data_IF_861206106073
#
_entry.id   IF_861206106073
#
_cell.length_a   1.000
_cell.length_b   1.000
_cell.length_c   1.000
_cell.angle_alpha   90.00
_cell.angle_beta   90.00
_cell.angle_gamma   90.00
#
_symmetry.space_group_name_H-M   'P 1'
#
loop_
_entity.id
_entity.type
_entity.pdbx_description
1 polymer ?
#
# COMPACT_ATOMS: atom_id res chain seq x y z
N UNK A 1 24.46 17.91 12.01
CA UNK A 1 23.97 18.40 10.54
C UNK A 1 22.71 17.97 10.43
N UNK A 2 21.79 18.75 10.71
CA UNK A 2 20.40 19.45 11.02
C UNK A 2 19.40 18.57 9.61
N UNK A 3 18.88 17.53 9.28
CA UNK A 3 18.40 17.71 7.89
C UNK A 3 16.73 18.14 8.72
N UNK A 4 16.57 19.09 8.47
CA UNK A 4 15.01 19.27 7.96
C UNK A 4 14.37 18.83 7.40
N UNK A 5 13.75 17.41 7.47
CA UNK A 5 12.70 17.47 6.90
C UNK A 5 11.30 18.39 6.86
N UNK A 6 11.55 18.59 6.09
CA UNK A 6 9.78 19.24 5.52
C UNK A 6 9.18 18.11 5.89
N UNK A 7 8.45 18.40 6.97
CA UNK A 7 6.76 17.48 7.67
C UNK A 7 6.00 16.88 6.09
N UNK A 8 6.70 15.53 5.75
CA UNK A 8 6.17 15.45 4.55
C UNK A 8 4.97 14.61 5.11
N UNK A 9 3.72 14.79 5.14
CA UNK A 9 2.71 13.69 5.80
C UNK A 9 2.22 12.56 5.00
N UNK A 10 3.42 11.41 4.87
CA UNK A 10 2.16 10.33 3.90
C UNK A 10 0.97 10.27 4.37
N UNK A 11 -0.02 10.40 3.29
CA UNK A 11 -1.13 10.34 2.85
C UNK A 11 -1.20 9.04 2.89
N UNK A 12 -2.83 8.44 2.87
CA UNK A 12 -3.55 7.46 2.21
C UNK A 12 -3.21 6.77 0.58
N UNK A 13 -2.91 8.13 0.04
CA UNK A 13 -2.60 8.02 -1.41
C UNK A 13 -1.79 7.67 -2.09
N UNK A 14 -0.74 8.15 -1.20
CA UNK A 14 0.76 7.60 -1.72
C UNK A 14 1.09 6.31 -0.88
N UNK A 15 0.69 5.99 -0.29
CA UNK A 15 0.71 4.65 0.63
C UNK A 15 -0.15 3.76 -0.72
N UNK A 16 -1.12 3.97 -0.74
CA UNK A 16 -1.89 3.24 -1.93
C UNK A 16 -0.84 2.97 -3.34
N UNK A 17 -0.19 4.78 -4.03
CA UNK A 17 0.73 4.00 -4.83
C UNK A 17 1.81 3.21 -4.82
N UNK A 18 2.17 3.34 -3.75
CA UNK A 18 3.42 2.38 -3.45
C UNK A 18 2.92 1.28 -3.40
N UNK A 19 2.04 0.52 -2.99
CA UNK A 19 1.50 -0.35 -2.56
C UNK A 19 1.16 -0.98 -4.46
N UNK A 20 0.15 -0.27 -4.56
CA UNK A 20 0.02 -0.26 -6.54
C UNK A 20 1.14 -0.81 -7.21
N UNK A 21 2.68 -0.12 -7.20
CA UNK A 21 3.58 0.07 -7.50
C UNK A 21 4.17 -1.23 -7.35
N UNK A 22 4.30 -1.71 -5.92
CA UNK A 22 5.18 -2.91 -5.23
C UNK A 22 4.33 -4.26 -5.95
N UNK A 23 3.07 -4.31 -6.20
CA UNK A 23 2.25 -5.49 -6.40
C UNK A 23 2.15 -5.73 -8.11
N UNK A 24 2.42 -4.02 -8.96
CA UNK A 24 2.29 -4.35 -10.00
C UNK A 24 3.68 -4.86 -10.87
N UNK A 25 4.52 -4.13 -10.49
CA UNK A 25 6.02 -3.74 -10.44
C UNK A 25 6.21 -3.50 -11.97
N UNK A 26 5.45 -2.75 -12.48
CA UNK A 26 5.38 -1.43 -13.46
C UNK A 26 4.24 -0.43 -13.63
N UNK A 27 4.55 0.72 -13.89
CA UNK A 27 3.72 1.84 -13.70
C UNK A 27 2.89 2.11 -14.67
N UNK A 28 2.27 1.00 -15.18
CA UNK A 28 0.97 1.02 -16.71
C UNK A 28 0.28 0.17 -15.32
N UNK A 29 0.44 -0.93 -14.76
CA UNK A 29 -0.43 -1.40 -13.97
C UNK A 29 -0.22 -0.79 -12.63
N UNK A 30 0.31 -0.42 -11.65
CA UNK A 30 0.06 0.51 -10.68
C UNK A 30 -1.27 1.96 -11.42
N UNK A 31 -0.82 2.11 -12.14
CA UNK A 31 -1.82 3.72 -13.33
C UNK A 31 -3.41 2.35 -13.43
N UNK A 32 -3.34 1.34 -13.90
CA UNK A 32 -4.90 0.47 -13.68
C UNK A 32 -5.81 0.27 -12.42
N UNK A 33 -4.40 -0.44 -11.81
CA UNK A 33 -5.12 -0.66 -10.46
C UNK A 33 -5.29 1.25 -9.58
N UNK A 34 -4.86 1.99 -9.89
CA UNK A 34 -5.32 3.07 -9.39
C UNK A 34 -6.03 4.08 -10.29
N UNK A 35 -6.74 3.47 -11.12
CA UNK A 35 -7.51 4.27 -12.13
C UNK A 35 -7.08 6.04 -12.43
N UNK A 36 -5.85 5.69 -12.49
CA UNK A 36 -5.15 7.64 -13.33
C UNK A 36 -4.14 7.15 -14.10
N UNK A 37 -3.88 8.11 -14.58
CA UNK A 37 -2.78 8.04 -15.46
C UNK A 37 -1.48 8.06 -15.15
N UNK A 38 -1.18 6.82 -16.31
CA UNK A 38 0.63 7.00 -15.83
C UNK A 38 1.89 7.84 -15.86
N UNK A 39 1.47 9.08 -16.21
CA UNK A 39 2.05 10.11 -16.08
C UNK A 39 1.75 11.00 -14.70
N UNK A 40 0.74 10.46 -14.09
CA UNK A 40 -0.09 11.26 -13.03
C UNK A 40 0.62 10.10 -11.43
N UNK A 41 0.30 8.53 -11.86
CA UNK A 41 2.11 7.90 -11.10
C UNK A 41 3.41 8.25 -10.91
N UNK A 42 3.72 8.44 -12.19
CA UNK A 42 5.09 8.79 -12.29
C UNK A 42 5.49 10.52 -11.77
N UNK A 43 4.91 11.50 -11.52
CA UNK A 43 5.04 12.58 -11.23
C UNK A 43 4.91 12.11 -9.24
N UNK A 44 3.83 11.60 -9.00
CA UNK A 44 3.60 11.48 -7.38
C UNK A 44 4.76 10.40 -7.14
N UNK A 45 5.18 9.42 -8.00
CA UNK A 45 6.47 8.80 -7.24
C UNK A 45 7.21 9.77 -7.14
N UNK A 46 7.71 10.75 -7.98
CA UNK A 46 8.76 11.55 -7.84
C UNK A 46 8.51 12.88 -7.00
N UNK A 47 7.34 13.08 -6.44
CA UNK A 47 7.24 14.29 -5.62
C UNK A 47 7.64 13.22 -4.41
N UNK A 48 6.96 12.06 -3.78
CA UNK A 48 7.50 11.25 -2.78
C UNK A 48 8.94 11.27 -2.64
N UNK A 49 9.77 10.05 -3.39
CA UNK A 49 10.78 10.30 -3.25
C UNK A 49 11.53 11.49 -3.42
N UNK A 50 11.30 12.91 -3.72
CA UNK A 50 11.87 14.68 -3.71
C UNK A 50 11.58 14.42 -1.74
N UNK A 51 10.10 14.34 -1.63
CA UNK A 51 10.02 14.41 -0.08
C UNK A 51 10.54 13.13 1.10
N UNK A 52 10.57 12.53 0.67
CA UNK A 52 11.69 11.37 1.46
C UNK A 52 13.23 11.85 1.48
N UNK A 53 13.58 12.11 0.41
CA UNK A 53 15.42 12.17 -0.11
C UNK A 53 15.87 11.21 -0.44
N UNK A 54 14.31 9.53 -1.02
CA UNK A 54 15.23 8.79 -1.01
C UNK A 54 14.13 7.90 -1.63
N UNK A 55 14.72 7.40 -3.27
CA UNK A 55 14.33 6.52 -4.33
C UNK A 55 13.64 5.06 -3.36
N UNK A 56 12.23 5.41 -4.09
CA UNK A 56 11.45 3.81 -3.34
C UNK A 56 11.62 2.86 -4.75
N UNK A 57 12.03 3.70 -6.18
CA UNK A 57 12.21 2.66 -6.78
C UNK A 57 13.10 2.97 -7.94
N UNK A 58 13.92 1.92 -7.99
CA UNK A 58 15.26 1.41 -9.05
C UNK A 58 14.59 1.35 -10.11
N UNK A 59 15.17 1.76 -11.40
CA UNK A 59 14.98 1.36 -13.03
C UNK A 59 16.10 0.13 -13.22
N UNK A 60 15.70 -0.39 -13.32
CA UNK A 60 16.68 -1.80 -13.74
C UNK A 60 16.61 -2.52 -15.34
N UNK A 61 16.89 -3.21 -15.84
CA UNK A 61 17.34 -3.37 -17.57
C UNK A 61 15.72 -4.39 -17.44
N UNK A 62 15.06 -4.84 -16.24
CA UNK A 62 14.04 -5.88 -16.52
C UNK A 62 12.82 -5.43 -16.27
N UNK A 63 12.94 -4.30 -15.04
CA UNK A 63 11.52 -3.29 -15.20
C UNK A 63 11.85 -2.33 -13.75
N UNK A 64 11.21 -1.99 -13.09
CA UNK A 64 10.96 -1.11 -11.73
C UNK A 64 10.86 -2.08 -10.49
N UNK A 65 11.96 -1.99 -9.96
CA UNK A 65 12.46 -2.60 -8.68
C UNK A 65 12.35 -2.01 -7.03
N UNK A 66 11.07 -2.25 -6.63
CA UNK A 66 11.23 -1.55 -5.43
C UNK A 66 12.21 -1.54 -4.23
N UNK A 67 12.30 -0.61 -3.75
CA UNK A 67 13.90 -0.24 -2.69
C UNK A 67 13.12 -1.12 -1.78
N UNK A 68 14.07 -1.31 -0.33
CA UNK A 68 13.73 -1.78 0.70
C UNK A 68 12.60 -1.12 1.90
N UNK A 69 13.14 0.25 1.44
CA UNK A 69 11.74 1.77 2.08
C UNK A 69 10.76 1.60 1.18
N UNK A 70 10.57 1.22 0.21
CA UNK A 70 9.19 0.96 -0.57
C UNK A 70 8.55 -0.56 -0.08
N UNK A 71 9.90 -1.09 0.12
CA UNK A 71 8.75 -2.67 0.38
C UNK A 71 8.17 -2.20 1.90
N UNK A 72 8.80 -1.72 2.72
CA UNK A 72 8.33 -1.39 4.10
C UNK A 72 7.21 -0.60 3.78
N UNK A 73 6.90 0.38 3.30
CA UNK A 73 5.62 1.32 3.69
C UNK A 73 4.58 0.65 2.31
N UNK A 74 4.95 -0.41 1.38
CA UNK A 74 3.93 -1.21 1.14
C UNK A 74 3.08 -2.17 1.80
N UNK A 75 3.89 -2.92 3.13
CA UNK A 75 3.71 -3.50 4.03
C UNK A 75 2.81 -2.91 5.31
N UNK A 76 3.11 -1.42 5.12
CA UNK A 76 2.29 -0.56 6.18
C UNK A 76 1.22 -0.41 5.40
N UNK A 77 0.96 0.09 4.11
CA UNK A 77 -0.05 0.08 2.97
C UNK A 77 -0.98 -1.14 3.63
N UNK A 78 -0.74 -2.00 3.52
CA UNK A 78 -1.40 -3.37 3.26
C UNK A 78 -1.87 -3.42 5.06
N UNK A 79 -1.40 -3.00 5.87
CA UNK A 79 -1.68 -3.60 7.29
C UNK A 79 -3.53 -2.12 7.39
N UNK A 80 -2.85 -0.97 6.50
CA UNK A 80 -3.95 -0.13 6.70
C UNK A 80 -4.88 -0.37 5.77
N UNK A 81 -4.73 -1.24 4.51
CA UNK A 81 -6.15 -1.49 3.81
C UNK A 81 -6.80 -3.35 4.71
N UNK A 82 -6.31 -3.93 5.35
CA UNK A 82 -6.90 -4.51 6.07
C UNK A 82 -7.20 -4.02 7.20
N UNK A 83 -6.92 -2.92 8.16
CA UNK A 83 -7.72 -2.84 8.95
C UNK A 83 -8.79 -1.70 8.24
N UNK A 84 -8.93 -0.69 7.71
CA UNK A 84 -9.90 -0.04 6.99
C UNK A 84 -10.84 -0.97 6.35
N UNK A 85 -11.06 -2.71 5.70
CA UNK A 85 -11.62 -3.46 5.26
C UNK A 85 -12.08 -3.94 6.55
N UNK A 86 -11.61 -4.30 8.19
CA UNK A 86 -12.03 -4.82 8.86
C UNK A 86 -13.07 -4.10 9.86
N UNK A 87 -12.79 -2.74 9.55
CA UNK A 87 -13.47 -1.49 10.09
C UNK A 87 -14.93 -1.51 8.99
N UNK A 88 -14.80 -1.53 7.82
CA UNK A 88 -16.05 -1.72 6.75
C UNK A 88 -16.80 -3.03 7.47
N UNK A 89 -16.07 -4.33 7.14
CA UNK A 89 -16.89 -5.33 7.68
C UNK A 89 -17.80 -5.22 9.26
N UNK A 90 -16.65 -5.09 10.16
CA UNK A 90 -17.84 -4.51 11.42
C UNK A 90 -18.47 -3.51 11.23
N UNK A 91 -19.06 -2.20 10.46
CA UNK A 91 -19.79 -1.06 9.93
C UNK A 91 -21.57 -2.10 9.92
N UNK A 92 -20.58 -2.71 8.46
CA UNK A 92 -21.46 -3.51 7.91
C UNK A 92 -22.40 -4.82 8.78
N UNK A 93 -21.41 -5.28 9.76
CA UNK A 93 -21.91 -6.08 10.65
C UNK A 93 -22.45 -5.28 11.90
N UNK A 94 -22.73 -3.85 11.94
CA UNK A 94 -23.30 -3.22 13.19
C UNK A 94 -24.72 -3.00 12.53
N UNK A 95 -24.65 -2.91 11.26
CA UNK A 95 -26.02 -2.46 10.93
C UNK A 95 -26.55 -3.69 10.32
N UNK A 96 -26.05 -4.64 10.23
CA UNK A 96 -26.90 -6.04 10.00
C UNK A 96 -26.57 -6.79 11.58
N UNK A 97 -26.71 -6.41 12.79
CA UNK A 97 -27.03 -7.43 14.26
C UNK A 97 -27.55 -8.97 13.94
N UNK A 98 -26.47 -9.32 13.73
CA UNK A 98 -26.25 -10.70 13.36
C UNK A 98 -25.61 -11.01 14.75
N UNK A 99 -26.04 -10.54 15.36
CA UNK A 99 -25.18 -11.48 16.79
C UNK A 99 -25.56 -12.63 16.73
N UNK A 100 -24.55 -13.61 16.78
CA UNK A 100 -24.44 -14.75 16.13
C UNK A 100 -22.59 -15.14 16.60
N UNK A 101 -22.90 -16.06 17.81
CA UNK A 101 -21.59 -16.72 17.89
C UNK A 101 -20.62 -17.26 16.60
N UNK A 102 -19.77 -16.83 15.94
CA UNK A 102 -18.99 -17.08 14.65
C UNK A 102 -18.04 -17.97 15.76
N UNK A 103 -18.54 -19.33 15.43
CA UNK A 103 -17.73 -20.47 15.74
C UNK A 103 -16.53 -20.60 14.61
N UNK A 104 -15.68 -20.02 14.40
CA UNK A 104 -14.24 -20.79 13.36
C UNK A 104 -14.08 -22.31 13.91
N UNK A 105 -14.31 -22.64 13.38
CA UNK A 105 -13.82 -24.38 13.17
C UNK A 105 -12.58 -24.15 11.96
N UNK A 106 -11.48 -24.09 12.83
CA UNK A 106 -10.21 -24.01 12.07
C UNK A 106 -9.63 -25.65 11.62
N UNK A 107 -10.03 -26.02 10.99
CA UNK A 107 -9.51 -27.50 10.65
C UNK A 107 -7.72 -27.12 10.92
N UNK A 108 -7.38 -27.80 11.64
CA UNK A 108 -5.52 -28.27 11.67
C UNK A 108 -4.78 -28.76 10.26
N UNK A 109 -4.81 -27.66 9.15
CA UNK A 109 -3.98 -28.44 7.96
C UNK A 109 -3.21 -27.69 7.39
N UNK A 110 -2.73 -26.53 8.01
CA UNK A 110 -1.12 -26.51 8.29
C UNK A 110 -0.40 -26.73 9.44
N UNK A 111 -0.05 -27.37 9.85
CA UNK A 111 1.36 -27.92 9.82
C UNK A 111 1.68 -29.22 9.62
N UNK A 112 2.33 -30.35 8.68
CA UNK A 112 3.02 -31.46 8.29
C UNK A 112 2.51 -32.50 7.47
#
# INVERSE_FOLDING_TARGET
MQYTATQYEINHADLALVLALVRGRNLARAAELLQVDISTVFRSIRRLEASLGAALFEKNRRGYIPTDTAQAMAEQAEHAELALAAARVALQQGEHVISGTVRLTCTDAVLH
#
